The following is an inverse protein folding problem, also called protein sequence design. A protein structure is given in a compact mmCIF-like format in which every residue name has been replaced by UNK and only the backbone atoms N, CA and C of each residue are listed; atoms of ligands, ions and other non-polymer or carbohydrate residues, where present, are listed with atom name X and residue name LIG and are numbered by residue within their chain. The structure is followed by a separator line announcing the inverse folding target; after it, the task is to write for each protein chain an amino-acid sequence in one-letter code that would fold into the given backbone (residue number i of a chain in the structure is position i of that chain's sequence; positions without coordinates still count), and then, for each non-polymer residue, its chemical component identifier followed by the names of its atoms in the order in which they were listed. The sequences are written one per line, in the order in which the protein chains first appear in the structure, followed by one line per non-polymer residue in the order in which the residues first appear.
data_IF_941154266838
#
_entry.id   IF_941154266838
#
_cell.length_a   1.000
_cell.length_b   1.000
_cell.length_c   1.000
_cell.angle_alpha   90.00
_cell.angle_beta   90.00
_cell.angle_gamma   90.00
#
_symmetry.space_group_name_H-M   'P 1'
#
loop_
_entity.id
_entity.type
_entity.pdbx_description
1 polymer ?
#
# COMPACT_ATOMS: atom_id res chain seq x y z
N UNK A 1 -6.33 -11.29 -46.06
CA UNK A 1 -5.88 -11.76 -44.95
C UNK A 1 -6.23 -10.63 -43.38
N UNK A 2 -7.20 -11.39 -42.87
CA UNK A 2 -7.59 -10.16 -41.95
C UNK A 2 -6.80 -10.02 -41.19
N UNK A 3 -6.60 -8.94 -40.65
CA UNK A 3 -5.80 -8.15 -39.03
C UNK A 3 -6.15 -8.42 -37.62
N UNK A 4 -5.81 -10.20 -37.36
CA UNK A 4 -7.08 -10.52 -36.03
C UNK A 4 -5.86 -9.68 -34.82
N UNK A 5 -7.23 -8.46 -34.62
CA UNK A 5 -6.92 -7.43 -33.88
C UNK A 5 -6.03 -8.19 -32.57
N UNK A 6 -4.64 -7.58 -32.40
CA UNK A 6 -4.09 -7.68 -31.45
C UNK A 6 -4.84 -6.98 -29.59
N UNK A 7 -5.81 -8.40 -29.51
CA UNK A 7 -6.52 -7.85 -28.05
C UNK A 7 -4.85 -7.94 -26.90
N UNK A 8 -5.45 -6.23 -27.55
CA UNK A 8 -4.37 -5.32 -25.95
C UNK A 8 -4.73 -6.29 -24.51
N UNK A 9 -3.29 -6.94 -23.89
CA UNK A 9 -3.19 -8.04 -23.17
C UNK A 9 -3.45 -7.06 -22.18
N UNK A 10 -4.57 -7.47 -21.04
CA UNK A 10 -4.49 -6.41 -20.04
C UNK A 10 -3.73 -6.77 -19.22
N UNK A 11 -3.32 -5.42 -18.27
CA UNK A 11 -1.89 -5.19 -17.57
C UNK A 11 -1.82 -5.67 -15.96
N UNK A 12 -0.95 -6.00 -15.38
CA UNK A 12 -0.50 -6.30 -14.05
C UNK A 12 0.16 -5.21 -13.28
N UNK A 13 -0.39 -4.58 -12.69
CA UNK A 13 0.01 -3.71 -11.44
C UNK A 13 0.47 -4.62 -9.91
N UNK A 14 2.09 -4.14 -9.94
CA UNK A 14 2.80 -4.80 -9.06
C UNK A 14 2.85 -3.87 -7.86
N UNK A 15 2.53 -3.54 -6.77
CA UNK A 15 2.40 -2.40 -6.06
C UNK A 15 3.24 -2.38 -4.54
N UNK A 16 4.31 -1.80 -4.52
CA UNK A 16 5.69 -1.54 -3.34
C UNK A 16 5.15 -1.24 -2.33
N UNK A 17 4.51 -1.08 -1.11
CA UNK A 17 3.90 0.00 -0.06
C UNK A 17 4.78 0.45 0.75
N UNK A 18 4.89 1.57 1.25
CA UNK A 18 5.78 1.34 2.88
C UNK A 18 5.27 0.73 3.77
N UNK A 19 6.09 0.66 4.69
CA UNK A 19 7.43 1.21 4.48
C UNK A 19 8.51 0.25 3.58
N UNK A 20 8.94 0.65 3.00
CA UNK A 20 10.01 -0.34 2.05
C UNK A 20 10.92 1.19 1.40
N UNK A 21 11.94 0.18 1.66
CA UNK A 21 13.39 1.17 1.03
C UNK A 21 13.55 1.73 0.09
N UNK A 22 13.57 2.97 -0.21
CA UNK A 22 13.43 4.33 -1.11
C UNK A 22 14.12 4.09 -2.22
N UNK A 23 15.87 3.71 -1.68
CA UNK A 23 17.11 3.72 -2.56
C UNK A 23 17.12 2.68 -3.14
N UNK A 24 16.66 1.00 -3.11
CA UNK A 24 16.60 -0.17 -4.25
C UNK A 24 15.16 -0.19 -4.51
N UNK A 25 15.08 -0.82 -6.13
CA UNK A 25 13.85 -1.41 -6.54
C UNK A 25 13.78 -2.82 -5.28
N UNK A 26 12.50 -3.16 -5.60
CA UNK A 26 11.90 -4.31 -4.68
C UNK A 26 12.67 -5.58 -5.65
N UNK A 27 13.52 -6.49 -4.91
CA UNK A 27 13.98 -7.87 -5.88
C UNK A 27 12.63 -8.55 -6.11
N UNK A 28 11.89 -8.82 -5.08
CA UNK A 28 11.39 -9.60 -5.41
C UNK A 28 10.16 -8.96 -6.55
N UNK A 29 9.34 -7.81 -6.53
CA UNK A 29 8.55 -7.26 -7.48
C UNK A 29 9.79 -7.34 -8.96
N UNK A 30 10.89 -7.31 -8.86
CA UNK A 30 11.50 -7.51 -10.24
C UNK A 30 11.78 -8.19 -10.46
N UNK A 31 11.64 -9.72 -10.01
CA UNK A 31 11.53 -11.11 -10.59
C UNK A 31 10.26 -11.48 -10.84
N UNK A 32 9.16 -11.36 -10.20
CA UNK A 32 7.80 -11.58 -11.04
C UNK A 32 7.33 -11.12 -11.65
N UNK A 33 8.01 -9.56 -12.05
CA UNK A 33 7.39 -8.88 -13.20
C UNK A 33 8.25 -9.23 -14.55
N UNK A 34 9.57 -9.80 -14.15
CA UNK A 34 10.38 -10.46 -15.54
C UNK A 34 10.32 -11.47 -16.03
N UNK A 35 9.31 -12.54 -14.76
CA UNK A 35 9.09 -13.65 -15.30
C UNK A 35 7.75 -14.03 -15.49
N UNK A 36 6.76 -12.84 -15.40
CA UNK A 36 4.90 -12.44 -16.14
C UNK A 36 5.88 -12.16 -17.25
N UNK A 37 6.75 -11.60 -17.30
CA UNK A 37 7.22 -10.84 -18.85
C UNK A 37 7.66 -11.55 -20.04
N UNK A 38 8.21 -12.63 -19.34
CA UNK A 38 8.63 -13.93 -20.52
C UNK A 38 7.30 -14.49 -20.67
N UNK A 39 6.31 -14.58 -20.18
CA UNK A 39 5.11 -15.26 -21.54
C UNK A 39 4.00 -14.01 -21.51
N UNK A 40 4.55 -12.84 -21.91
CA UNK A 40 4.54 -11.90 -22.31
C UNK A 40 3.19 -11.15 -22.00
N UNK A 41 3.16 -11.52 -21.06
CA UNK A 41 2.27 -10.52 -19.78
C UNK A 41 2.67 -8.65 -19.39
N UNK A 42 1.87 -7.43 -19.91
CA UNK A 42 2.43 -6.19 -19.50
C UNK A 42 2.06 -6.20 -18.04
N UNK A 43 3.68 -6.00 -17.26
CA UNK A 43 3.71 -6.05 -15.94
C UNK A 43 4.23 -4.80 -15.80
N UNK A 44 3.83 -3.33 -14.94
CA UNK A 44 4.52 -2.48 -14.28
C UNK A 44 4.51 -2.82 -12.64
N UNK A 45 4.93 -2.19 -12.11
CA UNK A 45 5.31 -1.65 -10.60
C UNK A 45 4.84 -0.64 -10.06
N UNK A 46 4.23 -0.09 -9.75
CA UNK A 46 4.21 0.90 -8.90
C UNK A 46 4.79 1.42 -7.50
N UNK A 47 5.54 2.16 -7.40
CA UNK A 47 6.14 2.37 -5.86
C UNK A 47 5.77 3.01 -5.46
N UNK A 48 4.50 2.88 -4.85
CA UNK A 48 3.72 3.74 -3.35
C UNK A 48 4.42 4.43 -2.32
N UNK A 49 5.90 3.15 -1.87
CA UNK A 49 6.54 3.74 -1.12
C UNK A 49 7.36 5.15 -1.44
N UNK A 50 7.67 5.73 -2.66
CA UNK A 50 7.95 6.83 -2.77
C UNK A 50 7.62 8.02 -3.16
N UNK A 51 5.67 7.95 -3.46
CA UNK A 51 5.21 8.73 -3.98
C UNK A 51 4.63 9.22 -2.29
N UNK A 52 4.40 8.03 -1.26
CA UNK A 52 3.84 8.27 0.42
C UNK A 52 5.30 8.69 0.90
N UNK A 53 6.66 8.35 0.80
CA UNK A 53 7.61 8.85 1.41
C UNK A 53 7.84 10.54 1.30
N UNK A 54 7.58 11.13 -0.14
CA UNK A 54 7.43 12.40 -0.54
C UNK A 54 6.55 13.25 0.87
N UNK A 55 4.93 12.78 1.08
CA UNK A 55 3.75 13.11 1.50
C UNK A 55 5.14 13.42 2.87
N UNK A 56 5.26 11.97 3.46
CA UNK A 56 5.62 11.89 5.04
C UNK A 56 6.48 12.54 5.45
N UNK A 57 7.54 12.83 4.40
CA UNK A 57 8.38 14.10 4.58
C UNK A 57 8.08 15.55 4.98
N UNK A 58 6.99 15.60 4.45
CA UNK A 58 6.49 17.01 4.97
C UNK A 58 5.89 16.89 6.18
N UNK A 59 5.51 15.93 7.43
CA UNK A 59 4.48 15.78 8.46
C UNK A 59 5.19 15.10 9.58
N UNK A 60 6.52 14.33 9.37
CA UNK A 60 7.33 13.83 10.08
C UNK A 60 8.38 15.11 10.31
N UNK A 61 8.60 15.22 11.73
CA UNK A 61 9.76 15.58 12.06
C UNK A 61 10.61 14.36 12.81
N UNK A 62 11.30 13.78 11.68
CA UNK A 62 12.02 13.02 11.88
C UNK A 62 13.44 13.65 12.03
N UNK A 63 14.89 13.49 12.91
CA UNK A 63 15.96 13.81 12.95
C UNK A 63 16.77 13.12 11.75
N UNK A 64 16.15 12.47 10.71
CA UNK A 64 16.89 11.68 9.76
C UNK A 64 17.22 10.44 10.01
N UNK A 65 17.10 9.85 11.50
CA UNK A 65 17.99 8.59 11.37
C UNK A 65 16.59 7.44 11.00
N UNK A 66 17.40 6.30 10.22
CA UNK A 66 16.42 5.30 9.88
C UNK A 66 15.83 4.25 11.36
N UNK A 67 16.35 4.29 12.03
CA UNK A 67 15.51 3.62 12.89
C UNK A 67 14.43 3.59 13.35
N UNK A 68 14.02 5.25 13.20
CA UNK A 68 12.79 5.80 14.16
C UNK A 68 11.68 5.78 12.85
N UNK A 69 12.01 5.66 11.60
CA UNK A 69 11.03 6.13 10.33
C UNK A 69 10.12 4.91 10.16
N UNK A 70 10.67 3.95 10.35
CA UNK A 70 9.59 2.80 10.59
C UNK A 70 8.12 2.31 11.55
N UNK A 71 8.13 3.03 12.81
CA UNK A 71 7.38 3.31 13.90
C UNK A 71 6.26 4.12 13.71
N UNK A 72 7.29 5.76 13.23
CA UNK A 72 6.32 6.82 13.07
C UNK A 72 5.65 6.75 11.88
N UNK A 73 5.76 5.70 10.79
CA UNK A 73 5.15 5.95 9.34
C UNK A 73 3.95 4.69 9.56
N UNK A 74 3.84 4.05 10.63
CA UNK A 74 2.77 3.02 10.81
C UNK A 74 1.96 3.68 11.75
N UNK A 75 2.46 4.77 12.97
CA UNK A 75 1.50 5.68 12.97
C UNK A 75 0.56 6.48 12.74
N UNK A 76 1.44 7.11 11.93
CA UNK A 76 0.43 8.26 10.44
C UNK A 76 -0.58 7.37 9.74
N UNK A 77 -0.26 5.89 9.32
CA UNK A 77 -1.27 5.05 8.55
C UNK A 77 -2.23 4.79 9.67
N UNK A 78 -2.19 4.61 10.47
CA UNK A 78 -3.41 4.30 12.17
C UNK A 78 -3.74 5.47 12.17
N UNK A 79 -3.43 6.63 12.32
CA UNK A 79 -4.16 7.95 12.60
C UNK A 79 -5.03 8.65 11.18
N UNK A 80 -4.33 7.70 9.80
CA UNK A 80 -5.16 8.13 8.59
C UNK A 80 -6.07 7.38 9.35
N UNK A 81 -6.48 6.01 9.12
CA UNK A 81 -7.90 4.74 9.39
C UNK A 81 -8.19 5.32 10.42
N UNK A 82 -7.81 6.02 12.16
CA UNK A 82 -8.89 6.54 13.11
C UNK A 82 -9.39 7.66 12.03
N UNK A 83 -9.05 8.26 11.90
CA UNK A 83 -9.60 9.64 11.44
C UNK A 83 -10.30 9.22 10.33
N UNK A 84 -10.31 8.26 9.09
CA UNK A 84 -11.21 8.56 8.14
C UNK A 84 -12.48 7.17 9.11
N UNK A 85 -12.40 6.13 9.63
CA UNK A 85 -13.58 5.61 10.30
C UNK A 85 -13.95 6.81 11.64
N UNK A 86 -13.67 7.73 11.70
CA UNK A 86 -14.10 8.15 12.47
C UNK A 86 -13.56 7.66 14.40
N UNK A 87 -12.82 6.97 14.66
CA UNK A 87 -12.21 6.29 15.95
C UNK A 87 -11.88 7.12 16.62
N UNK A 88 -12.93 7.67 17.46
CA UNK A 88 -12.15 9.28 18.57
C UNK A 88 -11.01 8.35 19.78
N UNK A 89 -11.44 7.09 19.74
CA UNK A 89 -10.77 6.25 21.27
C UNK A 89 -9.17 5.55 20.04
N UNK A 90 -9.31 4.99 19.12
CA UNK A 90 -7.74 4.79 18.47
C UNK A 90 -7.29 6.28 18.37
N UNK A 91 -7.63 6.75 17.52
CA UNK A 91 -7.01 8.93 17.61
C UNK A 91 -6.49 8.80 18.69
N UNK A 92 -6.84 9.01 19.60
CA UNK A 92 -6.32 9.85 21.09
C UNK A 92 -5.12 8.40 21.74
N UNK A 93 -5.52 7.73 21.41
CA UNK A 93 -4.73 6.67 22.11
C UNK A 93 -3.40 6.56 21.05
N UNK A 94 -3.20 6.74 19.44
CA UNK A 94 -2.24 6.88 18.64
C UNK A 94 -1.74 8.49 19.33
N UNK A 95 -2.42 9.60 19.52
CA UNK A 95 -1.73 10.62 19.79
C UNK A 95 -0.98 10.41 21.07
N UNK A 96 -1.47 9.86 22.18
CA UNK A 96 -0.43 10.16 23.26
C UNK A 96 1.03 8.39 23.21
N UNK A 97 0.48 7.60 22.51
CA UNK A 97 2.05 7.25 21.89
C UNK A 97 2.82 8.05 20.74
N UNK A 98 2.33 8.37 20.10
CA UNK A 98 3.18 9.10 19.66
C UNK A 98 4.03 10.49 19.78
N UNK A 99 3.19 11.08 21.38
CA UNK A 99 3.93 12.07 21.97
C UNK A 99 5.03 11.53 22.79
N UNK A 100 4.49 9.97 23.16
CA UNK A 100 6.03 9.06 24.14
C UNK A 100 7.01 9.17 22.90
N UNK A 101 7.02 8.72 22.09
CA UNK A 101 8.00 8.07 21.22
C UNK A 101 9.03 9.40 20.77
N UNK A 102 7.73 10.20 20.23
CA UNK A 102 8.63 11.86 20.04
C UNK A 102 8.66 12.69 20.90
N UNK A 103 9.85 12.85 21.82
CA UNK A 103 9.38 14.10 22.84
C UNK A 103 9.01 15.56 21.98
N UNK A 104 9.28 15.67 20.90
CA UNK A 104 9.18 17.25 20.34
C UNK A 104 7.68 17.44 20.50
N UNK A 105 6.80 16.38 20.31
CA UNK A 105 5.32 16.50 20.28
C UNK A 105 4.93 16.79 21.42
N UNK A 106 5.39 16.45 22.66
CA UNK A 106 5.17 17.13 24.55
C UNK A 106 4.17 18.43 23.97
N UNK A 107 5.22 19.41 23.67
CA UNK A 107 5.59 20.76 23.66
C UNK A 107 4.47 21.27 22.22
N UNK A 108 3.72 20.40 21.60
CA UNK A 108 2.74 21.26 20.80
C UNK A 108 1.76 21.51 21.54
N UNK A 109 0.85 22.40 21.25
CA UNK A 109 -0.67 22.70 21.28
C UNK A 109 -1.81 21.82 20.98
N UNK A 110 -2.80 20.90 21.44
CA UNK A 110 -3.75 20.13 21.18
C UNK A 110 -4.14 20.63 20.26
N UNK A 111 -4.80 21.81 19.89
CA UNK A 111 -5.08 22.02 18.49
C UNK A 111 -4.14 21.66 17.35
N UNK A 112 -3.02 22.79 17.39
CA UNK A 112 -1.76 22.42 16.65
C UNK A 112 -1.78 20.98 15.83
N UNK A 113 -1.39 20.17 16.62
CA UNK A 113 -1.72 18.49 16.86
C UNK A 113 -2.69 17.98 15.65
N UNK A 114 -3.95 18.40 16.08
CA UNK A 114 -5.33 17.82 15.68
C UNK A 114 -5.08 18.47 14.19
N UNK A 115 -4.65 19.69 14.44
CA UNK A 115 -5.03 20.42 12.94
C UNK A 115 -3.96 19.43 12.16
N UNK A 116 -2.81 19.31 12.24
CA UNK A 116 -1.64 19.00 11.37
C UNK A 116 -1.64 17.09 11.22
N UNK A 117 -2.40 16.56 11.85
CA UNK A 117 -2.86 15.08 11.98
C UNK A 117 -4.05 14.62 10.73
N UNK A 118 -4.93 15.91 10.58
CA UNK A 118 -6.18 15.97 9.90
C UNK A 118 -5.86 16.98 8.51
N UNK A 119 -4.81 17.45 8.86
CA UNK A 119 -4.04 18.20 7.17
C UNK A 119 -3.32 17.18 6.70
N UNK A 120 -2.27 16.23 7.15
CA UNK A 120 -1.87 14.85 7.12
C UNK A 120 -3.03 13.79 6.68
N UNK A 121 -3.63 13.46 7.02
CA UNK A 121 -5.27 12.48 6.23
C UNK A 121 -5.48 12.91 5.41
N UNK A 122 -5.98 14.07 5.49
CA UNK A 122 -6.87 15.06 4.23
C UNK A 122 -5.73 14.70 2.84
N UNK A 123 -4.06 15.41 2.84
CA UNK A 123 -3.20 14.84 1.41
C UNK A 123 -2.93 13.61 1.22
N UNK A 124 -2.81 12.71 2.38
CA UNK A 124 -2.81 11.66 1.78
C UNK A 124 -4.23 10.42 1.38
N UNK A 125 -5.60 11.04 1.44
CA UNK A 125 -6.49 10.70 0.89
C UNK A 125 -6.34 11.47 -0.68
N UNK A 126 -6.01 12.63 -0.89
CA UNK A 126 -5.98 13.40 -2.09
C UNK A 126 -4.76 12.58 -3.07
N UNK A 127 -3.77 11.87 -2.61
CA UNK A 127 -2.53 11.71 -2.78
C UNK A 127 -3.38 10.30 -3.67
N UNK A 128 -3.75 9.55 -2.83
CA UNK A 128 -4.14 7.94 -2.68
C UNK A 128 -5.36 8.64 -4.20
N UNK A 129 -5.84 9.07 -4.09
CA UNK A 129 -6.90 9.43 -5.04
C UNK A 129 -6.68 9.78 -6.91
N UNK A 130 -5.48 10.90 -6.53
CA UNK A 130 -4.50 11.34 -7.71
C UNK A 130 -3.96 10.37 -8.15
N UNK A 131 -3.31 9.23 -7.25
CA UNK A 131 -2.44 8.02 -8.15
C UNK A 131 -3.40 7.06 -8.59
N UNK A 132 -4.70 6.54 -7.72
CA UNK A 132 -5.94 5.97 -8.65
C UNK A 132 -6.14 5.69 -9.71
N UNK A 133 -6.80 7.57 -9.84
CA UNK A 133 -7.62 7.78 -10.83
C UNK A 133 -6.79 7.91 -12.12
N UNK A 134 -5.50 8.12 -11.96
CA UNK A 134 -4.55 7.26 -13.33
C UNK A 134 -4.74 5.90 -13.95
N UNK A 135 -5.70 4.72 -13.41
CA UNK A 135 -5.87 3.68 -13.81
C UNK A 135 -7.16 3.56 -14.91
N UNK A 136 -6.93 2.90 -16.10
CA UNK A 136 -7.35 2.57 -16.60
C UNK A 136 -8.15 0.74 -15.94
N UNK A 137 -9.04 1.24 -15.32
CA UNK A 137 -9.41 -0.50 -14.93
C UNK A 137 -9.58 -1.48 -15.68
N UNK A 138 -10.11 -0.98 -16.60
CA UNK A 138 -10.95 -2.15 -17.82
C UNK A 138 -9.59 -2.93 -18.37
N UNK A 139 -8.61 -2.48 -18.61
CA UNK A 139 -6.96 -2.72 -18.62
C UNK A 139 -6.14 -3.50 -17.71
N UNK A 140 -6.54 -3.34 -16.45
CA UNK A 140 -6.17 -4.18 -15.27
C UNK A 140 -6.60 -5.39 -15.43
N UNK A 141 -5.49 -6.41 -14.79
CA UNK A 141 -6.00 -7.86 -14.54
C UNK A 141 -6.18 -7.68 -12.64
N UNK A 142 -5.18 -7.65 -12.77
CA UNK A 142 -5.38 -7.79 -11.09
C UNK A 142 -4.15 -6.61 -10.28
N UNK A 143 -4.42 -6.16 -9.09
CA UNK A 143 -3.27 -5.23 -8.98
C UNK A 143 -2.79 -6.14 -7.31
N UNK A 144 -1.42 -6.76 -7.49
CA UNK A 144 -0.51 -7.50 -6.62
C UNK A 144 -0.19 -6.54 -5.56
N UNK A 145 -0.34 -6.68 -4.27
CA UNK A 145 0.00 -5.70 -2.97
C UNK A 145 1.21 -6.65 -2.21
N UNK A 146 2.06 -6.07 -1.83
CA UNK A 146 3.37 -6.71 -1.07
C UNK A 146 2.55 -6.97 0.58
N UNK A 147 2.62 -7.36 1.02
CA UNK A 147 2.06 -7.29 2.60
C UNK A 147 2.92 -7.59 3.78
N UNK A 148 4.59 -7.72 3.41
CA UNK A 148 5.66 -8.68 4.00
C UNK A 148 6.72 -7.11 5.08
N UNK A 149 6.50 -7.38 6.09
CA UNK A 149 7.74 -6.43 7.11
C UNK A 149 6.70 -5.26 6.90
N UNK A 150 5.20 -5.05 7.23
CA UNK A 150 4.53 -3.80 7.93
C UNK A 150 4.34 -3.21 6.97
N UNK A 151 4.21 -3.68 5.80
CA UNK A 151 3.59 -3.34 4.34
C UNK A 151 2.46 -3.72 4.83
N UNK A 152 1.20 -4.43 5.11
CA UNK A 152 0.28 -4.70 5.00
C UNK A 152 -0.41 -3.74 5.38
N UNK A 153 -0.61 -2.63 6.35
CA UNK A 153 -1.22 -1.67 6.84
C UNK A 153 -1.61 -0.59 5.66
N UNK A 154 -0.30 -0.47 4.85
CA UNK A 154 -0.54 0.84 3.76
C UNK A 154 -0.88 0.47 2.27
N UNK A 155 -0.53 -1.20 2.15
CA UNK A 155 -1.32 -1.84 1.52
C UNK A 155 -2.58 -2.63 1.68
N UNK A 156 -3.54 -2.39 2.65
CA UNK A 156 -4.69 -2.28 3.06
C UNK A 156 -5.22 -1.38 2.33
N UNK A 157 -4.83 0.13 2.51
CA UNK A 157 -5.57 1.10 2.53
C UNK A 157 -5.43 1.85 0.97
N UNK A 158 -4.37 1.08 0.79
CA UNK A 158 -4.50 1.15 -0.69
C UNK A 158 -5.85 0.56 -1.31
N UNK A 159 -5.97 -0.97 -1.01
CA UNK A 159 -6.50 -2.04 -1.74
C UNK A 159 -8.02 -1.16 -1.27
N UNK A 160 -8.07 -1.06 -0.14
CA UNK A 160 -9.72 -0.38 0.03
C UNK A 160 -9.82 0.93 -0.89
N UNK A 161 -8.69 1.96 -0.92
CA UNK A 161 -9.36 2.62 -2.10
C UNK A 161 -9.37 2.50 -3.58
N UNK A 162 -8.63 1.22 -4.11
CA UNK A 162 -8.97 0.97 -5.23
C UNK A 162 -10.09 -0.09 -5.56
N UNK A 163 -10.65 -0.70 -4.24
CA UNK A 163 -12.20 -0.97 -4.21
C UNK A 163 -13.34 -0.04 -4.16
N UNK A 164 -12.90 1.02 -3.78
CA UNK A 164 -13.50 1.96 -3.53
C UNK A 164 -14.26 2.79 -4.97
N UNK A 165 -13.23 2.98 -5.60
CA UNK A 165 -13.03 3.32 -6.89
C UNK A 165 -13.07 2.18 -8.16
N UNK A 166 -13.21 0.64 -7.75
CA UNK A 166 -14.08 -0.09 -8.93
C UNK A 166 -13.60 -1.30 -7.83
N UNK A 167 -15.41 -1.49 -7.06
CA UNK A 167 -15.48 -2.52 -6.48
C UNK A 167 -14.79 -4.03 -6.92
N UNK A 168 -15.08 -4.03 -8.18
CA UNK A 168 -14.55 -5.10 -8.62
C UNK A 168 -13.35 -5.64 -9.69
N UNK A 169 -12.55 -4.94 -8.89
CA UNK A 169 -10.76 -4.54 -9.56
C UNK A 169 -10.47 -5.53 -8.66
N UNK A 170 -9.36 -6.88 -8.83
CA UNK A 170 -8.91 -7.72 -8.22
C UNK A 170 -7.40 -7.43 -7.28
N UNK A 171 -7.95 -7.51 -6.01
CA UNK A 171 -6.82 -7.69 -5.26
C UNK A 171 -5.77 -8.39 -5.22
N UNK A 172 -4.74 -8.72 -5.14
CA UNK A 172 -3.92 -10.18 -4.84
C UNK A 172 -2.60 -9.58 -4.07
N UNK A 173 -2.55 -10.08 -2.60
CA UNK A 173 -1.81 -9.83 -1.48
C UNK A 173 -0.53 -11.58 -1.61
N UNK A 174 0.88 -10.81 -1.38
CA UNK A 174 1.57 -11.49 -1.56
C UNK A 174 2.80 -11.00 -0.61
N UNK A 175 3.91 -12.22 -0.45
CA UNK A 175 5.41 -11.91 0.70
C UNK A 175 5.04 -12.42 1.96
N UNK A 176 3.98 -13.47 1.65
CA UNK A 176 3.58 -14.05 2.81
C UNK A 176 4.29 -15.80 3.02
N UNK A 177 4.82 -15.89 4.73
CA UNK A 177 5.41 -17.08 4.76
C UNK A 177 4.38 -18.13 4.72
N UNK A 178 3.36 -18.30 5.26
CA UNK A 178 2.11 -19.58 5.64
C UNK A 178 1.27 -19.07 5.29
N UNK A 179 0.74 -20.71 4.97
CA UNK A 179 -0.79 -20.82 4.41
C UNK A 179 -1.12 -20.29 5.38
N UNK A 180 -1.31 -20.14 7.08
CA UNK A 180 -2.29 -20.34 7.54
C UNK A 180 -2.64 -18.51 7.93
N UNK A 181 -1.44 -17.75 7.80
CA UNK A 181 -1.01 -16.34 7.70
C UNK A 181 -1.88 -15.89 6.41
N UNK A 182 -1.64 -16.50 5.43
CA UNK A 182 -2.34 -16.16 4.19
C UNK A 182 -4.09 -15.73 4.15
N UNK A 183 -4.73 -17.63 4.91
CA UNK A 183 -5.98 -17.24 5.48
C UNK A 183 -6.38 -16.30 6.49
N UNK A 184 -5.51 -15.93 7.67
CA UNK A 184 -5.43 -14.77 8.26
C UNK A 184 -5.83 -13.39 7.66
N UNK A 185 -5.18 -12.92 6.56
CA UNK A 185 -4.93 -12.21 5.77
C UNK A 185 -6.77 -12.06 5.08
N UNK A 186 -6.97 -12.68 4.39
CA UNK A 186 -8.20 -12.94 3.91
C UNK A 186 -9.92 -12.45 5.25
N UNK A 187 -9.74 -13.36 5.69
CA UNK A 187 -10.30 -13.11 6.57
C UNK A 187 -10.57 -11.90 7.66
N UNK A 188 -9.53 -11.27 7.94
CA UNK A 188 -9.19 -9.66 8.54
C UNK A 188 -9.52 -8.52 7.68
N UNK A 189 -9.35 -8.62 6.20
CA UNK A 189 -9.36 -7.55 5.57
C UNK A 189 -9.89 -8.34 4.11
N UNK A 190 -11.33 -7.54 4.26
CA UNK A 190 -12.53 -7.94 2.69
C UNK A 190 -12.28 -7.26 2.21
N UNK A 191 -11.06 -6.14 1.35
CA UNK A 191 -10.64 -5.48 0.29
C UNK A 191 -9.59 -6.73 -0.05
N UNK A 192 -8.91 -7.69 0.45
CA UNK A 192 -7.97 -8.67 -0.11
C UNK A 192 -9.19 -9.70 -0.82
N UNK A 193 -8.91 -9.86 -2.27
CA UNK A 193 -9.21 -11.03 -2.84
C UNK A 193 -8.38 -12.50 -2.69
N UNK A 194 -7.88 -12.40 -3.01
CA UNK A 194 -6.65 -13.34 -3.08
C UNK A 194 -5.17 -13.07 -2.15
N UNK A 195 -4.69 -14.30 -1.55
CA UNK A 195 -3.84 -14.46 -0.90
C UNK A 195 -2.62 -15.73 -1.06
N UNK A 196 -1.25 -15.37 -1.30
CA UNK A 196 -0.15 -15.89 -1.74
C UNK A 196 0.66 -16.52 -0.96
N UNK A 197 1.24 -17.24 -0.59
CA UNK A 197 2.32 -17.69 0.54
C UNK A 197 3.33 -18.48 0.17
N UNK A 198 4.69 -18.28 -0.11
CA UNK A 198 5.95 -18.94 -0.50
C UNK A 198 6.28 -17.95 -2.03
N UNK A 199 6.87 -18.97 -2.71
CA UNK A 199 7.10 -18.19 -4.07
C UNK A 199 6.07 -17.76 -4.83
N UNK A 200 5.95 -16.75 -5.55
CA UNK A 200 4.75 -15.85 -6.17
C UNK A 200 4.58 -16.35 -7.81
N UNK A 201 5.74 -16.54 -8.57
CA UNK A 201 6.08 -16.75 -9.59
C UNK A 201 5.05 -17.44 -10.55
N UNK A 202 4.79 -18.81 -10.28
CA UNK A 202 4.06 -19.70 -10.87
C UNK A 202 2.25 -19.97 -10.23
N UNK A 203 2.16 -19.20 -8.85
CA UNK A 203 1.03 -18.36 -8.49
C UNK A 203 0.18 -17.48 -9.42
N UNK A 204 1.33 -16.71 -9.44
CA UNK A 204 0.71 -15.07 -10.26
C UNK A 204 0.24 -15.90 -11.68
N UNK A 205 1.34 -16.50 -12.55
CA UNK A 205 1.23 -16.68 -13.82
C UNK A 205 0.11 -17.77 -14.29
N UNK A 206 -0.49 -18.17 -13.50
CA UNK A 206 -1.84 -19.42 -13.37
C UNK A 206 -2.87 -18.26 -13.44
N UNK A 207 -2.74 -17.39 -12.03
CA UNK A 207 -3.66 -16.51 -12.20
C UNK A 207 -3.91 -15.47 -13.22
N UNK A 208 -2.50 -15.11 -14.24
CA UNK A 208 -2.60 -14.58 -15.36
C UNK A 208 -3.08 -15.17 -16.90
N UNK A 209 -3.15 -16.63 -16.68
CA UNK A 209 -3.93 -17.23 -17.81
C UNK A 209 -5.30 -17.46 -17.25
#
# INVERSE_FOLDING_TARGET
MENEGQKTKKQVILGWAPPANVYMPSPAMSVLKAYLQNFGYNVCIEYWNLYLRKLQNEFMWSDGTLADEGAEHLLLYYNYLAIKHKDTCAYNRLKVLLKAIKPQYINMSPNFWDEHMHQYAQKFEDLLNEIIDKYDFDKILYFGLEVNLYQWVCSSIIAEKIKEKNPSAVIVVGGIGTKEAAIAYLQNFAQFDIAMWGEGEIPLLHLTE
#
